data_IF_941413280951
#
_entry.id   IF_941413280951
#
_cell.length_a   1.000
_cell.length_b   1.000
_cell.length_c   1.000
_cell.angle_alpha   90.00
_cell.angle_beta   90.00
_cell.angle_gamma   90.00
#
_symmetry.space_group_name_H-M   'P 1'
#
loop_
_entity.id
_entity.type
_entity.pdbx_description
1 polymer ?
#
# COMPACT_ATOMS: atom_id res chain seq x y z
N UNK A 1 0.65 -13.33 -21.85
CA UNK A 1 -0.79 -11.94 -21.13
C UNK A 1 -0.04 -11.89 -19.98
N UNK A 2 0.49 -10.90 -19.67
CA UNK A 2 1.02 -9.85 -18.39
C UNK A 2 -0.15 -9.61 -18.34
N UNK A 3 -1.01 -9.94 -17.47
CA UNK A 3 -1.93 -9.02 -16.98
C UNK A 3 -1.61 -8.09 -15.19
N UNK A 4 -1.67 -6.83 -15.86
CA UNK A 4 -1.53 -5.61 -14.66
C UNK A 4 -2.70 -4.36 -14.73
N UNK A 5 -2.74 -4.75 -13.23
CA UNK A 5 -3.81 -3.61 -12.90
C UNK A 5 -3.22 -2.09 -12.85
N UNK A 6 -3.75 -1.06 -13.06
CA UNK A 6 -3.77 0.01 -13.33
C UNK A 6 -4.35 0.62 -11.91
N UNK A 7 -3.73 1.10 -10.56
CA UNK A 7 -4.07 1.32 -9.32
C UNK A 7 -3.67 2.64 -8.91
N UNK A 8 -4.47 3.31 -8.42
CA UNK A 8 -4.07 4.93 -7.68
C UNK A 8 -3.31 4.93 -6.10
N UNK A 9 -2.18 5.01 -4.97
CA UNK A 9 -2.25 4.85 -4.19
C UNK A 9 -2.39 6.03 -3.18
N UNK A 10 -3.33 5.78 -2.62
CA UNK A 10 -4.21 6.46 -1.60
C UNK A 10 -3.90 7.26 -1.20
N UNK A 11 -1.62 7.36 -0.77
CA UNK A 11 -1.35 8.17 0.11
C UNK A 11 -0.75 9.59 -0.71
N UNK A 12 -0.16 8.96 -1.74
CA UNK A 12 0.59 10.03 -2.69
C UNK A 12 -0.29 10.21 -3.67
N UNK A 13 -1.20 9.65 -4.38
CA UNK A 13 -2.16 9.75 -5.41
C UNK A 13 -1.43 9.74 -6.85
N UNK A 14 -0.10 8.81 -6.89
CA UNK A 14 0.55 8.21 -8.28
C UNK A 14 -0.42 7.20 -8.40
N UNK A 15 -0.02 7.28 -9.62
CA UNK A 15 -0.57 5.81 -10.40
C UNK A 15 0.55 4.95 -10.25
N UNK A 16 0.27 3.26 -10.30
CA UNK A 16 1.15 2.20 -10.50
C UNK A 16 0.29 0.93 -11.05
N UNK A 17 1.27 0.23 -11.56
CA UNK A 17 1.00 -0.67 -12.11
C UNK A 17 1.37 -1.91 -11.18
N UNK A 18 0.27 -3.06 -10.81
CA UNK A 18 0.38 -4.01 -10.10
C UNK A 18 0.27 -5.23 -10.89
N UNK A 19 1.49 -5.47 -10.86
CA UNK A 19 1.24 -7.52 -11.68
C UNK A 19 0.67 -8.50 -11.05
N UNK A 20 0.21 -9.21 -11.17
CA UNK A 20 -0.56 -10.79 -11.01
C UNK A 20 0.42 -11.26 -9.70
N UNK A 21 2.10 -11.11 -9.63
CA UNK A 21 2.75 -11.66 -8.65
C UNK A 21 2.62 -10.80 -7.20
N UNK A 22 2.11 -9.58 -7.55
CA UNK A 22 1.65 -8.71 -5.88
C UNK A 22 0.71 -9.28 -5.38
N UNK A 23 0.87 -9.32 -3.80
CA UNK A 23 0.10 -10.03 -2.73
C UNK A 23 -1.34 -9.40 -2.73
N UNK A 24 -1.32 -7.69 -3.37
CA UNK A 24 -2.36 -6.83 -3.20
C UNK A 24 -3.59 -6.78 -4.94
N UNK A 25 -2.75 -7.74 -5.65
CA UNK A 25 -3.10 -7.91 -7.27
C UNK A 25 -4.18 -8.36 -7.12
N UNK A 26 -4.66 -9.64 -6.58
CA UNK A 26 -5.76 -10.77 -6.24
C UNK A 26 -6.97 -9.41 -5.25
N UNK A 27 -6.50 -8.61 -4.73
CA UNK A 27 -7.51 -7.78 -4.12
C UNK A 27 -8.06 -6.71 -5.09
N UNK A 28 -7.30 -6.14 -5.63
CA UNK A 28 -7.54 -4.83 -6.90
C UNK A 28 -7.93 -5.50 -8.01
N UNK A 29 -7.52 -6.76 -8.47
CA UNK A 29 -8.30 -7.54 -9.20
C UNK A 29 -10.25 -7.85 -8.62
N UNK A 30 -10.29 -8.39 -7.50
CA UNK A 30 -11.56 -8.35 -7.23
C UNK A 30 -12.07 -7.11 -6.94
N UNK A 31 -11.65 -5.73 -6.48
CA UNK A 31 -12.49 -4.33 -6.34
C UNK A 31 -11.13 -3.55 -7.01
N UNK A 32 -11.44 -2.70 -8.10
CA UNK A 32 -10.62 -1.91 -8.46
C UNK A 32 -10.29 -0.84 -7.64
N UNK A 33 -11.80 -0.42 -6.48
CA UNK A 33 -11.42 0.92 -5.65
C UNK A 33 -11.03 0.65 -4.27
N UNK A 34 -10.60 -0.88 -4.23
CA UNK A 34 -9.81 -1.27 -3.13
C UNK A 34 -8.26 -0.31 -2.45
N UNK A 35 -8.55 0.22 -1.46
CA UNK A 35 -7.54 1.02 -1.03
C UNK A 35 -5.91 0.65 -1.49
N UNK A 36 -5.37 0.72 -2.27
CA UNK A 36 -3.87 0.51 -2.74
C UNK A 36 -2.80 1.35 -1.73
N UNK A 37 -2.08 1.09 -1.25
CA UNK A 37 -0.98 1.74 -0.78
C UNK A 37 0.57 1.68 -1.62
N UNK A 38 1.24 2.37 -2.36
CA UNK A 38 2.82 1.56 -3.08
C UNK A 38 3.77 1.80 -2.19
N UNK A 39 4.68 1.23 -2.39
CA UNK A 39 5.75 0.07 -1.02
C UNK A 39 6.06 1.56 -0.34
N UNK A 40 7.05 2.30 -1.11
CA UNK A 40 7.29 3.85 -0.25
C UNK A 40 6.19 4.48 0.65
N UNK A 41 4.84 4.68 0.17
CA UNK A 41 4.02 5.38 1.34
C UNK A 41 3.63 4.45 2.83
N UNK A 42 3.71 2.67 2.29
CA UNK A 42 3.74 1.35 3.44
C UNK A 42 5.17 1.50 3.73
N UNK A 43 5.84 1.72 3.69
CA UNK A 43 7.46 1.96 4.28
C UNK A 43 7.45 2.91 5.58
N UNK A 44 6.88 3.90 4.62
CA UNK A 44 7.24 5.44 5.09
C UNK A 44 5.98 5.26 6.52
N UNK A 45 4.85 4.98 6.49
CA UNK A 45 3.91 4.62 7.65
C UNK A 45 4.25 3.41 8.64
N UNK A 46 4.95 2.65 8.23
CA UNK A 46 5.16 1.42 8.72
C UNK A 46 6.71 2.00 9.73
N UNK A 47 7.08 2.71 9.52
CA UNK A 47 8.71 3.77 10.12
C UNK A 47 7.83 4.71 11.06
N UNK A 48 6.90 5.28 10.51
CA UNK A 48 6.09 6.22 11.32
C UNK A 48 5.93 5.71 12.71
N UNK A 49 5.40 4.25 12.27
CA UNK A 49 4.47 3.80 13.47
C UNK A 49 5.11 3.38 13.91
N UNK A 50 6.33 3.06 14.06
CA UNK A 50 7.42 1.82 14.71
C UNK A 50 8.16 3.08 15.47
N UNK A 51 7.92 3.91 14.81
CA UNK A 51 8.81 5.33 16.00
C UNK A 51 8.10 6.01 16.70
N UNK A 52 6.75 6.03 16.42
CA UNK A 52 5.33 6.46 17.16
C UNK A 52 5.74 5.26 18.56
N UNK A 53 5.60 3.86 18.54
CA UNK A 53 5.47 3.11 19.70
C UNK A 53 6.37 3.27 20.20
N UNK A 54 7.68 3.69 20.02
CA UNK A 54 8.78 3.65 21.02
C UNK A 54 8.51 4.38 22.43
N UNK A 55 7.34 5.17 22.24
CA UNK A 55 7.31 6.19 23.52
C UNK A 55 6.05 5.19 24.61
N UNK A 56 6.84 5.22 25.70
CA UNK A 56 6.28 4.66 26.45
C UNK A 56 4.89 4.93 26.89
N UNK A 57 4.20 3.92 26.93
CA UNK A 57 2.83 4.63 27.54
C UNK A 57 2.96 5.34 28.98
N UNK A 58 2.35 6.27 29.18
CA UNK A 58 2.12 7.23 30.38
C UNK A 58 2.01 5.91 31.56
N UNK A 59 2.61 6.17 32.17
CA UNK A 59 2.27 5.10 33.78
C UNK A 59 1.26 6.27 34.14
#
# INVERSE_FOLDING_TARGET
MSVIVETRCMMCGKKYQVDKEHPDFKKLEANPSVTFICDICNYRIRHESEEKQKEPKPM
#
